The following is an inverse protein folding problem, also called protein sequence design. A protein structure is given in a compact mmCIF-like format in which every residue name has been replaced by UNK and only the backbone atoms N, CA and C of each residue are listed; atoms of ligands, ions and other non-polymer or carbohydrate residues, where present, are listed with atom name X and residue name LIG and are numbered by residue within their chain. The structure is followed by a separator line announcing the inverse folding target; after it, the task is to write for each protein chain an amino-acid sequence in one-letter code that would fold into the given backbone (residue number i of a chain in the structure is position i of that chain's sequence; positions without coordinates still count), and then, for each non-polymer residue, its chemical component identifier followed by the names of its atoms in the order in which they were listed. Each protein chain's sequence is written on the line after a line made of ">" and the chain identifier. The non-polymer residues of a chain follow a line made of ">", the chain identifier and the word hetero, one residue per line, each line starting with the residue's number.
data_IF_293517429558
#
_entry.id   IF_293517429558
#
_cell.length_a   1.000
_cell.length_b   1.000
_cell.length_c   1.000
_cell.angle_alpha   90.00
_cell.angle_beta   90.00
_cell.angle_gamma   90.00
#
_symmetry.space_group_name_H-M   'P 1'
#
loop_
_entity.id
_entity.type
_entity.pdbx_description
1 polymer ?
#
# COMPACT_ATOMS: atom_id res chain seq x y z
N UNK A 1 6.79 17.82 5.78
CA UNK A 1 5.43 16.64 4.88
C UNK A 1 5.40 15.24 5.30
N UNK A 2 4.21 14.86 6.24
CA UNK A 2 4.24 13.19 6.40
C UNK A 2 4.41 12.19 4.90
N UNK A 3 5.49 11.44 4.85
CA UNK A 3 5.12 10.53 3.43
C UNK A 3 5.34 9.15 3.77
N UNK A 4 4.78 8.78 3.30
CA UNK A 4 5.08 6.69 3.13
C UNK A 4 5.51 6.39 1.74
N UNK A 5 5.71 5.44 1.39
CA UNK A 5 5.89 4.11 0.21
C UNK A 5 5.73 2.78 1.23
N UNK A 6 5.01 2.40 0.70
CA UNK A 6 5.11 0.42 0.64
C UNK A 6 5.26 0.04 -0.53
N UNK A 7 5.83 -1.25 -0.40
CA UNK A 7 6.13 -1.78 -1.72
C UNK A 7 5.53 -3.49 -1.04
N UNK A 8 4.89 -4.24 -1.74
CA UNK A 8 4.33 -4.95 -1.70
C UNK A 8 4.49 -6.72 -3.22
N UNK A 9 5.33 -7.43 -2.43
CA UNK A 9 5.47 -8.43 -3.57
C UNK A 9 4.01 -8.81 -3.98
N UNK A 10 3.70 -9.41 -5.28
CA UNK A 10 2.44 -10.29 -5.68
C UNK A 10 2.22 -11.06 -6.09
N UNK A 11 1.98 -12.01 -6.12
CA UNK A 11 1.76 -13.41 -7.20
C UNK A 11 0.96 -13.21 -8.34
N UNK A 12 -0.02 -11.96 -9.29
CA UNK A 12 -0.25 -11.42 -9.75
C UNK A 12 0.82 -11.17 -10.81
N UNK A 13 0.30 -11.33 -12.27
CA UNK A 13 1.30 -10.77 -13.39
C UNK A 13 1.21 -9.03 -13.05
N UNK A 14 2.26 -8.20 -13.99
CA UNK A 14 2.38 -7.02 -14.20
C UNK A 14 0.86 -6.81 -14.82
N UNK A 15 0.48 -6.91 -15.76
CA UNK A 15 -0.60 -6.42 -16.35
C UNK A 15 -2.26 -6.71 -15.60
N UNK A 16 -2.08 -7.86 -14.55
CA UNK A 16 -3.47 -7.82 -13.91
C UNK A 16 -2.81 -6.58 -12.43
N UNK A 17 -2.26 -6.95 -12.30
CA UNK A 17 -1.38 -6.13 -11.16
C UNK A 17 -1.93 -4.48 -11.77
N UNK A 18 -1.32 -4.08 -12.99
CA UNK A 18 -1.64 -2.43 -13.64
C UNK A 18 -2.83 -2.63 -13.78
N UNK A 19 -4.25 -3.33 -14.34
CA UNK A 19 -5.29 -3.14 -14.71
C UNK A 19 -6.38 -2.78 -13.44
N UNK A 20 -5.80 -3.49 -12.57
CA UNK A 20 -6.52 -3.26 -10.58
C UNK A 20 -6.03 -2.04 -10.20
N UNK A 21 -5.02 -1.90 -10.52
CA UNK A 21 -4.69 -0.14 -10.00
C UNK A 21 -4.67 0.78 -10.94
N UNK A 22 -4.99 0.88 -12.36
CA UNK A 22 -5.72 1.70 -13.05
C UNK A 22 -6.83 1.93 -12.54
N UNK A 23 -8.19 1.12 -12.26
CA UNK A 23 -9.30 1.43 -12.07
C UNK A 23 -9.44 1.76 -10.45
N UNK A 24 -9.92 2.75 -9.94
CA UNK A 24 -10.27 3.28 -9.14
C UNK A 24 -11.34 2.67 -7.80
N UNK A 25 -12.07 1.91 -8.71
CA UNK A 25 -13.61 1.57 -8.37
C UNK A 25 -13.06 0.01 -7.41
N UNK A 26 -11.73 -0.53 -8.27
CA UNK A 26 -11.11 -2.23 -7.99
C UNK A 26 -10.40 -1.58 -6.41
N UNK A 27 -9.87 -0.98 -5.54
CA UNK A 27 -9.01 -0.42 -5.02
C UNK A 27 -9.33 0.61 -4.14
N UNK A 28 -10.00 1.92 -4.62
CA UNK A 28 -11.02 2.69 -3.52
C UNK A 28 -11.57 1.90 -2.36
N UNK A 29 -12.65 0.99 -2.20
CA UNK A 29 -13.24 0.06 -1.29
C UNK A 29 -12.59 -0.25 0.00
N UNK A 30 -10.62 -0.39 -0.87
CA UNK A 30 -10.15 -1.86 -0.03
C UNK A 30 -9.14 -0.38 1.13
N UNK A 31 -9.69 0.59 0.76
CA UNK A 31 -9.09 1.90 1.60
C UNK A 31 -9.83 2.17 3.12
N UNK A 32 -8.92 2.07 3.97
CA UNK A 32 -9.21 2.33 5.82
C UNK A 32 -9.63 3.96 5.78
N UNK A 33 -11.07 3.34 6.07
CA UNK A 33 -12.47 4.81 5.99
C UNK A 33 -12.77 5.19 4.54
N UNK A 34 -12.48 4.20 3.87
CA UNK A 34 -13.16 5.02 2.74
C UNK A 34 -15.04 4.63 2.82
N UNK A 35 -15.37 5.38 2.37
CA UNK A 35 -16.94 6.01 2.19
C UNK A 35 -17.49 5.75 0.89
N UNK A 36 -17.04 6.52 0.01
CA UNK A 36 -17.50 6.46 -1.50
C UNK A 36 -16.63 7.39 -2.28
N UNK A 37 -16.80 7.38 -3.37
CA UNK A 37 -16.21 7.96 -4.47
C UNK A 37 -16.65 8.85 -5.36
N UNK A 38 -16.57 9.66 -6.46
CA UNK A 38 -17.68 9.99 -7.40
C UNK A 38 -16.56 10.53 -8.37
N UNK A 39 -16.52 9.71 -9.67
CA UNK A 39 -15.84 10.10 -10.62
C UNK A 39 -16.18 11.16 -11.52
N UNK A 40 -15.59 12.79 -11.51
CA UNK A 40 -16.09 14.02 -12.29
C UNK A 40 -15.73 14.00 -13.79
N UNK A 41 -14.85 13.37 -14.00
CA UNK A 41 -14.21 13.18 -15.31
C UNK A 41 -13.20 11.97 -15.65
N UNK A 42 -12.31 12.33 -16.48
CA UNK A 42 -11.42 11.23 -16.95
C UNK A 42 -10.01 11.23 -15.77
N UNK A 43 -9.89 12.19 -15.15
CA UNK A 43 -8.82 12.77 -14.50
C UNK A 43 -9.08 12.84 -12.96
N UNK A 44 -10.50 13.40 -12.93
CA UNK A 44 -10.66 13.93 -11.50
C UNK A 44 -11.73 13.13 -10.82
N UNK A 45 -11.98 12.89 -9.69
CA UNK A 45 -12.48 12.50 -8.93
C UNK A 45 -12.77 12.65 -7.45
N UNK A 46 -13.78 13.15 -6.78
CA UNK A 46 -13.94 13.32 -5.24
C UNK A 46 -14.75 11.99 -4.62
N UNK A 47 -13.95 12.52 -3.38
CA UNK A 47 -13.70 11.63 -2.89
C UNK A 47 -14.40 11.25 -1.46
N UNK A 48 -14.30 10.73 -0.14
CA UNK A 48 -15.22 11.15 1.20
C UNK A 48 -14.68 9.75 2.03
N UNK A 49 -13.62 9.90 2.79
CA UNK A 49 -13.30 9.35 4.06
C UNK A 49 -12.95 9.47 5.07
N UNK A 50 -13.54 9.01 5.99
CA UNK A 50 -13.88 8.76 7.46
C UNK A 50 -12.31 8.76 7.80
N UNK A 51 -11.83 10.04 8.87
CA UNK A 51 -10.88 9.25 9.77
C UNK A 51 -11.20 9.31 11.34
N UNK A 52 -10.29 8.74 12.11
CA UNK A 52 -11.06 8.82 13.68
C UNK A 52 -9.26 9.04 14.54
N UNK A 53 -9.37 10.10 15.22
CA UNK A 53 -8.72 10.79 15.90
C UNK A 53 -8.85 11.36 17.38
N UNK A 54 -8.13 9.97 18.38
CA UNK A 54 -8.39 10.48 19.96
C UNK A 54 -10.09 10.70 20.02
N UNK A 55 -10.41 9.57 19.54
CA UNK A 55 -12.13 9.16 19.64
C UNK A 55 -13.03 10.08 18.80
N UNK A 56 -12.45 11.36 18.18
CA UNK A 56 -13.36 12.08 17.48
C UNK A 56 -13.04 11.37 15.33
N UNK A 57 -14.93 11.50 15.32
CA UNK A 57 -14.75 10.94 13.56
C UNK A 57 -14.91 11.83 13.18
N UNK A 58 -14.56 12.07 11.76
CA UNK A 58 -14.99 13.03 10.93
C UNK A 58 -14.98 12.43 9.59
N UNK A 59 -15.50 13.00 8.43
CA UNK A 59 -15.19 12.49 7.36
C UNK A 59 -14.84 13.99 6.89
N UNK A 60 -13.69 13.72 5.70
CA UNK A 60 -12.86 14.42 4.93
C UNK A 60 -13.40 14.13 3.61
N UNK A 61 -13.68 15.44 3.00
CA UNK A 61 -13.52 15.72 1.53
C UNK A 61 -12.40 15.88 0.46
N UNK A 62 -12.24 14.95 0.00
CA UNK A 62 -11.15 15.32 -1.33
C UNK A 62 -11.20 15.52 -2.80
N UNK A 63 -10.78 16.34 -3.24
CA UNK A 63 -10.60 15.99 -4.85
C UNK A 63 -9.23 15.65 -4.98
N UNK A 64 -9.27 14.63 -6.20
CA UNK A 64 -7.95 13.72 -6.67
C UNK A 64 -8.12 14.05 -8.06
N UNK A 65 -6.37 14.08 -8.63
CA UNK A 65 -6.68 14.69 -9.79
C UNK A 65 -5.20 13.74 -9.95
N UNK A 66 -5.63 12.69 -11.34
CA UNK A 66 -4.85 12.15 -11.98
C UNK A 66 -3.60 12.93 -13.08
N UNK A 67 -2.49 13.41 -12.12
CA UNK A 67 -1.46 13.95 -12.97
C UNK A 67 -0.58 13.50 -14.25
N UNK A 68 -0.69 12.33 -13.46
CA UNK A 68 0.79 11.23 -15.01
C UNK A 68 -0.37 10.15 -15.04
N UNK A 69 0.01 9.09 -16.20
CA UNK A 69 -0.58 8.35 -16.39
C UNK A 69 0.30 7.50 -17.34
N UNK A 70 1.24 6.61 -16.74
CA UNK A 70 2.44 5.51 -17.45
C UNK A 70 1.53 4.50 -17.68
N UNK A 71 1.24 3.47 -18.79
CA UNK A 71 0.71 2.73 -18.86
C UNK A 71 1.68 1.76 -19.41
N UNK A 72 2.20 0.48 -18.90
CA UNK A 72 1.61 0.01 -17.52
C UNK A 72 2.20 -0.17 -16.48
N UNK A 73 3.22 1.14 -16.53
CA UNK A 73 3.75 1.07 -15.12
C UNK A 73 3.41 1.84 -13.67
N UNK A 74 2.92 3.37 -14.07
CA UNK A 74 2.36 3.87 -13.10
C UNK A 74 1.35 5.28 -13.19
N UNK A 75 0.84 5.05 -12.31
CA UNK A 75 -0.14 6.33 -12.08
C UNK A 75 0.27 7.21 -11.33
N UNK A 76 -0.03 8.52 -11.30
CA UNK A 76 0.38 9.79 -10.06
C UNK A 76 -0.53 10.81 -10.13
N UNK A 77 -1.33 11.13 -8.88
CA UNK A 77 -2.01 11.78 -8.74
C UNK A 77 -2.02 12.52 -7.43
N UNK A 78 -2.74 13.97 -7.78
CA UNK A 78 -2.92 15.21 -6.28
C UNK A 78 -3.82 14.90 -5.48
N UNK A 79 -4.11 15.45 -4.45
CA UNK A 79 -5.06 15.23 -3.41
C UNK A 79 -5.32 17.28 -2.76
N UNK A 80 -6.47 17.11 -3.03
CA UNK A 80 -6.94 18.62 -2.73
C UNK A 80 -8.08 18.61 -1.59
N UNK A 81 -7.99 18.59 -0.08
CA UNK A 81 -9.25 19.27 0.58
C UNK A 81 -10.08 19.93 0.36
N UNK A 82 -11.56 19.53 0.24
CA UNK A 82 -12.43 20.11 -0.03
C UNK A 82 -12.50 21.24 1.22
N UNK A 83 -13.11 20.61 2.55
CA UNK A 83 -13.75 20.92 4.02
C UNK A 83 -12.51 21.63 4.66
N UNK A 84 -11.64 20.85 4.48
CA UNK A 84 -10.00 21.45 5.31
C UNK A 84 -8.54 21.29 4.57
N UNK A 85 -8.46 22.28 4.72
CA UNK A 85 -6.66 22.66 4.08
C UNK A 85 -5.58 21.77 4.11
N UNK A 86 -6.22 20.43 3.41
CA UNK A 86 -5.09 19.22 3.51
C UNK A 86 -4.53 19.49 1.35
N UNK A 87 -3.72 19.06 2.11
CA UNK A 87 -2.86 18.89 0.27
C UNK A 87 -1.63 17.17 0.15
N UNK A 88 -1.90 16.85 -0.73
CA UNK A 88 -0.95 15.70 -1.07
C UNK A 88 -0.90 15.15 -2.62
N UNK A 89 -0.39 14.43 -2.56
CA UNK A 89 0.08 13.70 -3.57
C UNK A 89 0.04 12.31 -3.40
N UNK A 90 0.59 11.32 -4.48
CA UNK A 90 0.30 10.04 -4.37
C UNK A 90 1.02 9.25 -5.53
N UNK A 91 1.25 7.63 -5.75
CA UNK A 91 1.65 7.42 -6.96
C UNK A 91 1.24 5.55 -6.57
N UNK A 92 0.77 5.12 -7.35
CA UNK A 92 0.49 3.62 -7.78
C UNK A 92 1.75 3.11 -9.06
N UNK A 93 2.61 2.08 -8.86
CA UNK A 93 4.23 1.79 -9.47
C UNK A 93 3.25 0.23 -9.67
N UNK A 94 3.75 -0.69 -10.64
CA UNK A 94 4.00 -1.76 -11.33
C UNK A 94 5.01 -2.28 -11.62
N UNK A 95 5.76 -2.87 -11.07
CA UNK A 95 7.11 -3.53 -11.43
C UNK A 95 6.85 -4.58 -11.85
N UNK A 96 7.03 -5.52 -12.66
CA UNK A 96 7.30 -6.68 -12.98
C UNK A 96 8.59 -7.32 -12.40
N UNK A 97 8.64 -8.41 -12.15
CA UNK A 97 10.14 -9.13 -11.19
C UNK A 97 11.23 -10.03 -12.61
N UNK A 98 11.71 -9.02 -13.00
CA UNK A 98 12.29 -9.59 -14.63
C UNK A 98 13.67 -9.73 -13.78
N UNK A 99 14.33 -10.85 -13.73
CA UNK A 99 15.37 -11.14 -13.41
C UNK A 99 16.42 -10.19 -13.62
N UNK A 100 17.24 -9.68 -12.01
CA UNK A 100 18.13 -8.63 -12.69
C UNK A 100 18.30 -7.64 -12.89
N UNK A 101 17.76 -6.74 -12.16
CA UNK A 101 18.03 -5.11 -12.20
C UNK A 101 19.48 -4.59 -11.02
N UNK A 102 20.27 -5.08 -11.11
CA UNK A 102 21.89 -4.52 -10.42
C UNK A 102 21.72 -3.03 -10.62
N UNK A 103 20.88 -2.66 -9.59
CA UNK A 103 20.80 -1.10 -10.00
C UNK A 103 20.32 -0.39 -8.39
N UNK A 104 21.26 0.10 -7.70
CA UNK A 104 21.50 0.86 -6.53
C UNK A 104 20.77 0.39 -5.19
N UNK A 105 21.51 -0.11 -4.55
CA UNK A 105 20.68 -0.82 -3.29
C UNK A 105 20.03 0.60 -2.38
N UNK A 106 19.01 0.97 -2.25
CA UNK A 106 18.04 1.58 -1.29
C UNK A 106 18.82 1.33 -0.06
N UNK A 107 19.21 3.01 0.64
CA UNK A 107 19.72 2.52 1.92
C UNK A 107 19.22 2.13 3.10
N UNK A 108 19.04 0.84 3.13
CA UNK A 108 18.15 0.24 4.29
C UNK A 108 19.07 0.85 5.15
N UNK A 109 19.06 1.17 6.39
CA UNK A 109 19.08 1.99 7.19
C UNK A 109 19.78 0.87 8.02
N UNK A 110 21.04 1.05 8.87
CA UNK A 110 21.54 -0.12 9.07
C UNK A 110 20.73 -0.60 10.58
N UNK A 111 19.63 0.12 11.06
CA UNK A 111 18.61 -0.36 11.91
C UNK A 111 18.18 -1.91 11.58
N UNK A 112 17.68 -1.93 10.44
CA UNK A 112 17.15 -2.98 9.66
C UNK A 112 18.00 -4.43 9.90
N UNK A 113 19.08 -4.20 9.86
CA UNK A 113 20.42 -5.24 10.04
C UNK A 113 20.57 -5.44 11.60
N UNK A 114 19.94 -4.84 12.28
CA UNK A 114 20.57 -4.87 13.97
C UNK A 114 19.09 -5.92 14.13
N UNK A 115 18.11 -5.39 13.75
CA UNK A 115 16.59 -6.15 13.71
C UNK A 115 16.98 -7.46 13.45
N UNK A 116 17.22 -7.93 12.17
CA UNK A 116 17.16 -9.20 11.54
C UNK A 116 18.17 -9.79 12.83
N UNK A 117 19.81 -9.34 13.88
CA UNK A 117 20.30 -10.38 14.31
C UNK A 117 19.64 -10.83 16.08
N UNK A 118 18.85 -9.62 16.07
CA UNK A 118 18.54 -9.76 17.16
C UNK A 118 17.78 -11.04 17.39
N UNK A 119 16.66 -10.97 16.38
CA UNK A 119 15.52 -12.01 15.72
C UNK A 119 16.37 -13.43 15.77
N UNK A 120 17.26 -13.64 15.38
CA UNK A 120 17.71 -15.11 14.95
C UNK A 120 18.72 -15.46 16.20
N UNK A 121 19.28 -14.14 17.25
CA UNK A 121 19.56 -14.52 18.62
C UNK A 121 18.32 -15.24 19.63
N UNK A 122 17.12 -14.23 19.16
CA UNK A 122 16.03 -14.94 19.95
C UNK A 122 15.39 -16.54 19.49
N UNK A 123 15.62 -16.65 18.46
CA UNK A 123 14.54 -17.71 17.66
C UNK A 123 15.85 -18.63 17.78
N UNK A 124 16.97 -19.00 17.82
CA UNK A 124 18.22 -19.81 18.64
C UNK A 124 17.77 -20.45 19.60
N UNK A 125 17.00 -20.38 20.66
CA UNK A 125 16.98 -21.09 22.16
C UNK A 125 15.79 -22.02 22.21
N UNK A 126 14.68 -22.13 21.14
CA UNK A 126 13.96 -22.81 21.55
C UNK A 126 13.62 -24.07 19.97
N UNK A 127 14.64 -24.33 19.93
CA UNK A 127 14.41 -25.82 18.58
C UNK A 127 15.40 -26.93 19.29
N UNK A 128 14.64 -27.52 20.55
CA UNK A 128 14.45 -28.50 21.10
C UNK A 128 13.11 -29.25 21.21
N UNK A 129 12.56 -29.89 20.69
CA UNK A 129 11.35 -30.88 20.78
C UNK A 129 10.73 -31.58 19.62
N UNK A 130 11.46 -32.87 19.00
CA UNK A 130 10.65 -33.67 18.56
C UNK A 130 9.57 -33.36 17.45
N UNK A 131 9.50 -33.93 16.32
CA UNK A 131 9.48 -34.77 15.67
C UNK A 131 8.10 -35.67 15.68
N UNK A 132 7.25 -35.92 15.06
CA UNK A 132 6.13 -37.13 14.92
C UNK A 132 4.65 -36.59 14.17
N UNK A 133 4.57 -36.93 13.05
CA UNK A 133 2.70 -36.80 12.59
C UNK A 133 3.02 -36.09 10.99
N UNK A 134 3.13 -36.93 10.12
CA UNK A 134 2.61 -37.50 8.94
C UNK A 134 1.77 -37.11 8.78
N UNK A 135 0.99 -36.15 8.23
CA UNK A 135 -0.39 -35.62 7.86
C UNK A 135 -0.41 -35.12 6.40
N UNK A 136 -0.14 -35.55 5.29
CA UNK A 136 -0.50 -35.26 3.69
C UNK A 136 -1.53 -34.29 3.41
N UNK A 137 -0.99 -32.59 3.78
CA UNK A 137 -2.11 -32.02 3.31
C UNK A 137 -0.85 -31.22 2.13
N UNK A 138 -1.35 -31.08 1.06
CA UNK A 138 -0.32 -30.54 -0.09
C UNK A 138 -0.99 -29.01 0.31
N UNK A 139 0.07 -28.41 1.43
CA UNK A 139 -0.10 -26.94 1.32
C UNK A 139 0.56 -26.40 -0.10
N UNK A 140 -0.17 -25.76 -0.73
CA UNK A 140 0.11 -25.06 -2.11
C UNK A 140 1.23 -24.00 -1.50
N UNK A 141 2.34 -25.02 -2.41
CA UNK A 141 3.45 -23.87 -2.42
C UNK A 141 3.30 -22.42 -2.69
N UNK A 142 3.89 -21.25 -1.67
CA UNK A 142 3.57 -20.14 -2.27
C UNK A 142 3.90 -19.45 -3.54
N UNK A 143 3.10 -19.20 -4.28
CA UNK A 143 3.35 -18.45 -5.49
C UNK A 143 4.55 -17.51 -5.88
N UNK A 144 6.00 -17.87 -6.54
CA UNK A 144 6.78 -16.69 -6.63
C UNK A 144 6.12 -15.71 -7.10
N UNK A 145 6.56 -14.27 -6.13
CA UNK A 145 6.02 -13.32 -6.88
C UNK A 145 6.42 -13.02 -7.78
N UNK A 146 5.35 -12.68 -8.51
CA UNK A 146 5.85 -12.39 -10.50
C UNK A 146 6.02 -10.80 -10.94
N UNK A 147 5.24 -9.79 -9.90
CA UNK A 147 5.42 -8.35 -9.28
C UNK A 147 5.44 -7.66 -8.20
N UNK A 148 5.81 -6.49 -8.31
CA UNK A 148 5.91 -5.81 -7.30
C UNK A 148 5.18 -4.62 -7.29
N UNK A 149 4.02 -4.38 -6.54
CA UNK A 149 2.94 -3.04 -6.47
C UNK A 149 4.25 -1.82 -5.28
N UNK A 150 4.39 -0.92 -5.61
CA UNK A 150 4.71 0.35 -4.74
C UNK A 150 3.48 1.47 -5.25
N UNK A 151 3.28 1.76 -3.81
CA UNK A 151 2.22 2.75 -3.60
C UNK A 151 3.16 3.87 -2.46
N UNK A 152 2.93 4.92 -3.10
CA UNK A 152 3.93 6.33 -2.37
C UNK A 152 2.55 7.38 -1.92
N UNK A 153 2.29 7.99 -1.04
CA UNK A 153 1.66 8.75 -0.43
C UNK A 153 2.13 9.80 0.41
N UNK A 154 1.78 10.85 -0.08
CA UNK A 154 2.18 12.43 0.74
C UNK A 154 1.33 13.19 1.15
N UNK A 155 0.64 13.60 2.46
CA UNK A 155 -0.57 14.53 2.80
C UNK A 155 0.33 15.67 3.57
N UNK A 156 -0.04 17.03 3.43
CA UNK A 156 0.10 17.77 4.31
C UNK A 156 -1.42 18.40 4.80
N UNK A 157 -1.30 18.74 6.39
CA UNK A 157 -2.09 19.35 6.53
C UNK A 157 -1.76 20.86 6.54
N UNK A 158 -2.56 21.83 6.30
CA UNK A 158 -2.18 23.38 6.31
C UNK A 158 -3.19 24.11 7.09
N UNK A 159 -2.92 25.37 7.48
CA UNK A 159 -4.05 26.13 8.09
C UNK A 159 -2.95 26.45 9.69
N UNK A 160 -3.49 27.01 10.39
CA UNK A 160 -3.21 27.30 11.98
C UNK A 160 -3.27 26.09 12.85
N UNK A 161 -3.36 24.79 12.79
CA UNK A 161 -3.33 23.43 13.31
C UNK A 161 -2.31 22.62 12.28
N UNK A 162 -2.19 23.30 11.34
CA UNK A 162 -1.30 21.87 10.52
C UNK A 162 -0.20 21.50 10.84
N UNK A 163 0.96 22.18 11.99
CA UNK A 163 2.38 21.50 12.60
C UNK A 163 2.06 20.39 13.47
N UNK A 164 0.50 20.36 14.38
CA UNK A 164 0.27 19.61 15.02
C UNK A 164 -0.40 18.38 14.20
N UNK A 165 -1.05 18.59 13.35
CA UNK A 165 -1.80 17.48 12.57
C UNK A 165 -0.43 16.80 11.31
N UNK A 166 0.21 17.33 11.26
CA UNK A 166 1.03 16.83 10.27
C UNK A 166 2.28 15.75 11.16
N UNK A 167 2.47 16.38 13.05
CA UNK A 167 3.22 15.23 13.99
C UNK A 167 2.31 13.98 13.78
N UNK A 168 0.78 14.21 13.92
CA UNK A 168 0.30 13.01 13.78
C UNK A 168 -0.29 12.09 12.94
N UNK A 169 -0.05 12.84 12.00
CA UNK A 169 -0.58 11.98 10.21
C UNK A 169 0.57 10.98 9.37
N UNK A 170 1.61 11.36 9.84
CA UNK A 170 2.58 10.68 10.42
C UNK A 170 2.53 8.76 10.56
N UNK A 171 2.53 8.83 11.33
CA UNK A 171 2.38 7.61 12.37
C UNK A 171 0.63 6.88 11.12
N UNK A 172 -0.26 7.71 11.11
CA UNK A 172 -0.94 7.27 10.37
C UNK A 172 -1.31 7.15 9.73
N UNK A 173 -0.43 7.91 8.51
CA UNK A 173 -0.54 6.85 7.16
C UNK A 173 -0.02 6.38 6.79
N UNK A 174 1.37 5.37 7.58
CA UNK A 174 1.86 4.22 7.62
C UNK A 174 1.19 3.33 8.19
N UNK A 175 0.15 3.35 8.72
CA UNK A 175 -0.67 2.32 9.59
C UNK A 175 -1.45 2.40 8.09
N UNK A 176 -2.54 3.21 7.52
CA UNK A 176 -3.46 3.22 6.55
C UNK A 176 -2.74 2.66 5.20
N UNK A 177 -2.01 2.81 4.42
CA UNK A 177 -1.29 2.49 3.88
C UNK A 177 -0.64 1.19 3.41
N UNK A 178 -0.15 0.43 5.05
CA UNK A 178 0.26 -0.57 5.15
C UNK A 178 -0.82 -1.73 4.83
N UNK A 179 -2.05 -1.32 5.32
CA UNK A 179 -3.50 -1.78 6.03
C UNK A 179 -3.65 -2.20 4.19
N UNK A 180 -3.94 -0.85 3.86
CA UNK A 180 -4.44 -0.65 1.96
C UNK A 180 -3.75 -1.60 1.10
N UNK A 181 -2.62 -1.89 1.03
CA UNK A 181 -1.84 -2.32 0.19
C UNK A 181 -1.36 -3.69 0.62
N UNK A 182 -1.77 -4.28 1.77
CA UNK A 182 -2.11 -5.72 2.58
C UNK A 182 -3.73 -5.98 1.54
N UNK A 183 -4.45 -5.25 1.69
CA UNK A 183 -5.63 -5.73 1.25
C UNK A 183 -6.03 -5.77 -0.19
N UNK A 184 -5.05 -5.10 -1.12
CA UNK A 184 -4.58 -4.85 -2.49
C UNK A 184 -4.51 -6.22 -2.75
N UNK A 185 -3.39 -6.22 -2.06
CA UNK A 185 -2.34 -7.80 -2.51
C UNK A 185 -3.37 -8.90 -2.52
N UNK A 186 -4.16 -9.01 -1.48
CA UNK A 186 -5.02 -10.21 -1.00
C UNK A 186 -5.86 -10.47 -2.28
N UNK A 187 -6.53 -9.15 -2.67
CA UNK A 187 -7.54 -9.44 -3.72
C UNK A 187 -6.80 -9.92 -5.31
N UNK A 188 -5.72 -9.13 -5.29
CA UNK A 188 -4.94 -9.86 -6.33
C UNK A 188 -4.59 -11.13 -6.14
N UNK A 189 -3.86 -11.96 -5.34
CA UNK A 189 -3.93 -12.63 -5.35
C UNK A 189 -4.80 -14.22 -5.20
N UNK A 190 -5.94 -13.71 -4.88
CA UNK A 190 -7.38 -14.55 -4.94
C UNK A 190 -8.11 -14.67 -6.42
N UNK A 191 -7.71 -13.39 -7.53
CA UNK A 191 -8.08 -13.57 -8.30
C UNK A 191 -7.33 -14.19 -9.45
N UNK A 192 -5.71 -14.01 -9.13
CA UNK A 192 -4.99 -14.60 -10.15
C UNK A 192 -4.82 -16.08 -9.55
N UNK A 193 -5.41 -17.09 -8.57
CA UNK A 193 -5.62 -18.57 -8.09
C UNK A 193 -7.20 -18.96 -9.11
N UNK A 194 -8.11 -17.63 -9.32
CA UNK A 194 -9.46 -18.43 -9.89
C UNK A 194 -9.17 -18.50 -12.19
N UNK A 195 -7.93 -17.64 -12.05
CA UNK A 195 -7.48 -17.55 -13.49
C UNK A 195 -7.31 -19.22 -13.86
N UNK A 196 -6.23 -19.82 -12.96
CA UNK A 196 -5.69 -21.10 -13.45
C UNK A 196 -6.18 -22.77 -13.36
N UNK A 197 -7.56 -22.24 -13.10
CA UNK A 197 -8.49 -23.39 -13.39
C UNK A 197 -9.45 -23.44 -14.83
#
# INVERSE_FOLDING_TARGET
>A
MPEVTIEKPTAASPAVAWAFVADMDHWAPLLTGYQRHKKIDAKRSRWWVKGEIGGLSRTAEFEVTITQWLEPEQIAFTLKGLDEPFTGSGAFRVAGKSATSAGAPPSVGWWARLRARLARWLLGRVTSVANTGRASGAAEAPSEPRSVLSCRLEIEAGGGSGPIMNLLLGPLLGAVAEDTATRIVQVLEVGASSTQR
#
